data_IF_798643379897
#
_entry.id   IF_798643379897
#
_cell.length_a   1.000
_cell.length_b   1.000
_cell.length_c   1.000
_cell.angle_alpha   90.00
_cell.angle_beta   90.00
_cell.angle_gamma   90.00
#
_symmetry.space_group_name_H-M   'P 1'
#
loop_
_entity.id
_entity.type
_entity.pdbx_description
1 polymer ?
#
# COMPACT_ATOMS: atom_id res chain seq x y z
N UNK A 1 -6.40 -18.84 4.30
CA UNK A 1 -5.59 -19.02 4.02
C UNK A 1 -5.25 -18.79 2.72
N UNK A 2 -5.84 -18.05 1.91
CA UNK A 2 -5.09 -18.40 0.40
C UNK A 2 -4.10 -17.86 0.34
N UNK A 3 -3.28 -18.25 -0.64
CA UNK A 3 -1.69 -17.68 -1.09
C UNK A 3 -1.67 -16.17 -1.32
N UNK A 4 -2.87 -15.71 -2.27
CA UNK A 4 -2.60 -14.40 -2.48
C UNK A 4 -2.97 -13.67 -1.17
N UNK A 5 -3.46 -14.14 0.18
CA UNK A 5 -4.02 -13.12 1.05
C UNK A 5 -2.19 -13.43 1.96
N UNK A 6 -1.93 -14.84 2.16
CA UNK A 6 -0.67 -15.34 2.64
C UNK A 6 0.58 -13.99 2.28
N UNK A 7 0.34 -13.78 0.79
CA UNK A 7 1.72 -13.05 0.55
C UNK A 7 1.85 -11.31 1.01
N UNK A 8 0.95 -10.77 1.76
CA UNK A 8 0.75 -9.42 2.14
C UNK A 8 1.87 -9.72 3.49
N UNK A 9 2.17 -10.77 4.38
CA UNK A 9 2.79 -11.60 5.41
C UNK A 9 4.63 -10.89 5.23
N UNK A 10 4.82 -10.94 3.71
CA UNK A 10 6.30 -10.93 2.97
C UNK A 10 6.17 -9.44 2.28
N UNK A 11 5.32 -8.71 2.19
CA UNK A 11 5.29 -7.15 1.86
C UNK A 11 5.17 -6.09 3.37
N UNK A 12 6.22 -5.25 3.18
CA UNK A 12 6.44 -4.46 4.21
C UNK A 12 5.40 -3.57 3.80
N UNK A 13 4.59 -2.73 5.02
CA UNK A 13 3.50 -1.55 4.72
C UNK A 13 4.48 -0.15 4.76
N UNK A 14 5.31 -0.16 5.13
CA UNK A 14 6.10 1.19 4.63
C UNK A 14 7.75 0.83 3.77
N UNK A 15 7.52 -0.15 2.84
CA UNK A 15 8.31 -0.29 1.57
C UNK A 15 10.09 0.07 2.71
N UNK A 16 10.70 0.77 2.22
CA UNK A 16 12.08 1.46 2.23
C UNK A 16 12.29 1.90 3.59
N UNK A 17 11.10 2.43 4.50
CA UNK A 17 11.06 2.87 5.56
C UNK A 17 12.01 2.91 6.18
N UNK A 18 12.27 1.47 6.67
CA UNK A 18 13.28 0.71 7.62
C UNK A 18 14.70 1.13 7.85
N UNK A 19 15.17 1.99 6.47
CA UNK A 19 16.26 2.51 6.56
C UNK A 19 16.42 3.65 7.23
N UNK A 20 15.04 4.41 7.63
CA UNK A 20 15.21 5.62 8.06
C UNK A 20 14.96 5.20 10.20
N UNK A 21 13.55 4.86 9.97
CA UNK A 21 13.22 4.39 11.12
C UNK A 21 13.27 2.76 11.22
N UNK A 22 14.00 1.95 11.87
CA UNK A 22 14.46 0.48 11.97
C UNK A 22 13.67 -0.11 12.46
N UNK A 23 12.26 0.30 13.12
CA UNK A 23 11.02 -0.48 13.77
C UNK A 23 10.43 -0.59 12.50
N UNK A 24 10.31 0.07 11.69
CA UNK A 24 9.22 0.34 10.47
C UNK A 24 9.50 -0.87 9.71
N UNK A 25 9.05 -2.34 10.02
CA UNK A 25 9.40 -3.51 9.48
C UNK A 25 7.82 -4.56 9.65
N UNK A 26 6.53 -3.84 10.10
CA UNK A 26 5.72 -4.44 9.88
C UNK A 26 4.97 -4.50 8.30
N UNK A 27 4.76 -5.96 8.58
CA UNK A 27 3.64 -6.37 7.32
C UNK A 27 2.46 -5.94 6.93
N UNK A 28 2.42 -5.61 5.68
CA UNK A 28 0.56 -5.35 5.63
C UNK A 28 -0.23 -6.46 5.78
N UNK A 29 -0.18 -7.39 6.28
CA UNK A 29 -0.90 -8.33 6.60
C UNK A 29 -1.22 -7.95 8.46
N UNK A 30 -0.27 -7.25 8.90
CA UNK A 30 -0.42 -6.85 10.01
C UNK A 30 -1.71 -5.38 9.88
N UNK A 31 -1.57 -5.00 9.30
CA UNK A 31 -2.06 -3.38 9.09
C UNK A 31 -3.56 -4.01 8.33
N UNK A 32 -3.34 -4.99 7.49
CA UNK A 32 -5.13 -5.65 6.86
C UNK A 32 -5.97 -6.18 8.20
N UNK A 33 -5.25 -6.89 8.68
CA UNK A 33 -5.84 -7.61 10.10
C UNK A 33 -6.32 -6.54 11.21
N UNK A 34 -5.67 -5.50 11.11
CA UNK A 34 -5.63 -4.35 12.07
C UNK A 34 -6.93 -3.26 11.55
N UNK A 35 -7.03 -3.01 10.50
CA UNK A 35 -8.22 -2.29 9.34
C UNK A 35 -9.41 -3.21 9.71
N UNK A 36 -9.45 -4.56 9.31
CA UNK A 36 -10.53 -5.25 9.83
C UNK A 36 -11.11 -5.06 10.97
N UNK A 37 -10.09 -5.25 11.84
CA UNK A 37 -10.36 -5.27 13.26
C UNK A 37 -11.45 -3.89 13.45
N UNK A 38 -10.97 -2.70 13.40
CA UNK A 38 -11.60 -1.12 13.14
C UNK A 38 -12.72 -0.90 12.28
N UNK A 39 -12.76 -2.18 11.29
CA UNK A 39 -14.07 -1.87 10.21
C UNK A 39 -15.38 -2.75 11.45
N UNK A 40 -14.91 -4.05 11.58
CA UNK A 40 -15.51 -4.71 12.51
C UNK A 40 -16.14 -3.51 14.04
N UNK A 41 -15.64 -2.83 14.84
CA UNK A 41 -15.97 -2.30 15.76
C UNK A 41 -16.91 -0.30 15.04
N UNK A 42 -16.35 -0.22 13.83
CA UNK A 42 -16.99 0.62 13.28
C UNK A 42 -18.77 0.22 13.02
N UNK A 43 -18.79 -0.97 12.66
CA UNK A 43 -19.60 -1.70 12.20
C UNK A 43 -20.81 -1.71 13.01
N UNK A 44 -20.08 -2.33 14.76
CA UNK A 44 -20.90 -2.26 15.47
C UNK A 44 -21.31 -1.23 16.00
N UNK A 45 -20.77 0.00 16.06
CA UNK A 45 -20.86 1.33 16.38
C UNK A 45 -22.41 1.69 16.09
N UNK A 46 -22.37 1.74 14.28
CA UNK A 46 -23.52 1.98 13.54
C UNK A 46 -24.24 1.04 13.89
N UNK A 47 -24.47 -0.06 14.27
CA UNK A 47 -25.69 -1.45 14.37
C UNK A 47 -26.28 -0.43 16.20
N UNK A 48 -25.17 -0.39 16.61
CA UNK A 48 -26.21 0.50 18.14
C UNK A 48 -26.90 1.69 17.58
N UNK A 49 -26.43 2.52 16.70
CA UNK A 49 -27.07 3.87 16.52
C UNK A 49 -28.20 3.41 15.42
N UNK A 50 -28.46 2.38 14.77
CA UNK A 50 -30.08 1.84 14.47
C UNK A 50 -29.36 1.50 13.22
N UNK A 51 -27.88 1.02 12.22
CA UNK A 51 -28.30 0.92 11.30
C UNK A 51 -27.66 -0.84 10.89
N UNK A 52 -28.61 -1.42 11.56
CA UNK A 52 -28.25 -2.63 11.36
C UNK A 52 -28.25 -3.45 9.48
N UNK A 53 -26.60 -4.23 9.52
CA UNK A 53 -26.71 -4.39 8.19
C UNK A 53 -27.02 -6.08 8.67
N UNK A 54 -27.17 -6.57 7.08
CA UNK A 54 -27.35 -8.19 6.54
C UNK A 54 -26.24 -8.58 7.01
N UNK A 55 -26.10 -10.01 7.94
CA UNK A 55 -24.92 -10.67 8.05
C UNK A 55 -23.80 -10.71 6.47
N UNK A 56 -24.92 -10.56 5.39
CA UNK A 56 -23.42 -10.81 3.87
C UNK A 56 -23.64 -9.52 4.07
N UNK A 57 -23.54 -8.21 4.38
CA UNK A 57 -23.25 -6.71 3.62
C UNK A 57 -21.95 -6.64 5.14
N UNK A 58 -22.46 -7.25 6.29
CA UNK A 58 -21.49 -7.19 7.17
C UNK A 58 -20.17 -7.78 6.69
N UNK A 59 -20.39 -9.24 6.39
CA UNK A 59 -19.30 -9.74 5.64
C UNK A 59 -18.20 -9.34 5.03
N UNK A 60 -19.26 -8.75 3.59
CA UNK A 60 -18.61 -8.13 2.62
C UNK A 60 -17.53 -6.85 2.96
N UNK A 61 -17.93 -6.03 3.98
CA UNK A 61 -17.66 -5.08 4.58
C UNK A 61 -15.90 -5.65 4.71
N UNK A 62 -16.17 -6.42 5.37
CA UNK A 62 -14.59 -7.12 6.19
C UNK A 62 -14.08 -7.52 5.52
N UNK A 63 -14.32 -8.23 4.27
CA UNK A 63 -13.78 -8.85 3.69
C UNK A 63 -12.94 -7.71 2.73
N UNK A 64 -14.04 -6.84 2.31
CA UNK A 64 -13.23 -5.74 1.47
C UNK A 64 -11.85 -5.28 2.22
N UNK A 65 -12.24 -4.50 3.77
CA UNK A 65 -11.31 -3.65 4.06
C UNK A 65 -10.07 -5.13 4.42
N UNK A 66 -10.62 -6.23 4.56
CA UNK A 66 -9.28 -7.41 4.63
C UNK A 66 -8.59 -7.44 3.19
N UNK A 67 -9.00 -7.61 2.46
CA UNK A 67 -8.38 -7.58 0.97
C UNK A 67 -8.23 -6.51 -0.28
N UNK A 68 -8.19 -5.17 0.52
CA UNK A 68 -8.03 -4.03 -0.09
C UNK A 68 -6.54 -4.00 -0.72
N UNK A 69 -5.86 -4.23 0.13
CA UNK A 69 -4.17 -4.28 -0.28
C UNK A 69 -3.36 -5.44 -0.63
N UNK A 70 -3.93 -6.12 -1.28
CA UNK A 70 -3.76 -7.47 -2.47
C UNK A 70 -2.93 -7.11 -3.52
N UNK A 71 -3.32 -5.54 -4.16
CA UNK A 71 -2.54 -5.04 -5.30
C UNK A 71 -1.01 -4.80 -5.27
N UNK A 72 -0.77 -4.54 -3.86
CA UNK A 72 0.43 -3.76 -3.69
C UNK A 72 1.88 -4.74 -4.27
N UNK A 73 2.81 -3.89 -4.83
CA UNK A 73 4.08 -4.52 -5.16
C UNK A 73 4.98 -4.86 -3.83
N UNK A 74 6.03 -5.69 -4.21
CA UNK A 74 7.05 -5.76 -3.08
C UNK A 74 7.81 -4.46 -2.67
N UNK A 75 7.82 -3.99 -2.03
CA UNK A 75 8.52 -2.23 -0.99
C UNK A 75 6.91 -1.59 -1.69
N UNK A 76 5.76 -1.78 -1.84
CA UNK A 76 4.50 -0.46 -1.90
C UNK A 76 5.08 -0.01 -3.38
N UNK A 77 5.15 1.18 -3.02
CA UNK A 77 4.99 2.32 -4.07
C UNK A 77 6.25 2.61 -5.22
N UNK A 78 7.20 1.76 -4.20
CA UNK A 78 8.97 1.59 -5.29
C UNK A 78 8.81 0.96 -6.26
N UNK A 79 8.12 -0.13 -6.72
CA UNK A 79 7.91 -0.84 -7.48
C UNK A 79 6.56 -0.93 -8.37
N UNK A 80 5.62 0.10 -7.92
CA UNK A 80 4.57 0.30 -8.61
C UNK A 80 5.05 1.02 -10.24
N UNK A 81 3.69 0.75 -10.67
CA UNK A 81 4.31 1.23 -12.21
C UNK A 81 5.49 0.85 -12.90
N UNK A 82 6.11 -0.05 -12.13
CA UNK A 82 7.45 -0.68 -12.40
C UNK A 82 7.13 -2.16 -13.16
N UNK A 83 6.47 -2.72 -12.02
CA UNK A 83 6.23 -3.90 -12.71
C UNK A 83 4.69 -4.44 -13.80
N UNK A 84 3.92 -3.29 -13.83
CA UNK A 84 2.66 -3.41 -13.88
C UNK A 84 2.70 -1.79 -14.63
N UNK A 85 2.88 -1.46 -15.36
CA UNK A 85 2.49 -0.30 -15.92
C UNK A 85 0.88 0.02 -16.51
N UNK A 86 0.77 1.67 -16.12
CA UNK A 86 -0.56 2.10 -15.99
C UNK A 86 -1.83 1.25 -15.73
N UNK A 87 -1.61 0.68 -14.73
CA UNK A 87 -2.49 0.24 -13.21
C UNK A 87 -2.26 -0.11 -12.00
N UNK A 88 -2.78 1.25 -11.12
CA UNK A 88 -2.41 1.55 -9.96
C UNK A 88 -3.30 0.46 -8.84
N UNK A 89 -2.49 0.09 -7.65
CA UNK A 89 -2.45 -0.96 -6.69
C UNK A 89 -3.77 -1.43 -6.77
N UNK A 90 -4.77 -0.52 -6.74
CA UNK A 90 -6.22 -0.87 -6.22
C UNK A 90 -7.09 -1.27 -7.14
N UNK A 91 -6.59 -1.62 -8.90
CA UNK A 91 -6.77 -1.76 -9.95
C UNK A 91 -6.19 -3.57 -9.80
N UNK A 92 -5.17 -3.20 -9.28
CA UNK A 92 -4.37 -4.96 -9.23
C UNK A 92 -5.03 -5.78 -7.82
N UNK A 93 -5.57 -4.99 -6.44
CA UNK A 93 -6.67 -5.33 -5.49
C UNK A 93 -7.47 -5.77 -6.23
N UNK A 94 -8.37 -5.28 -6.88
CA UNK A 94 -9.83 -5.55 -7.55
C UNK A 94 -9.72 -7.25 -8.51
N UNK A 95 -8.21 -6.85 -9.07
CA UNK A 95 -8.48 -7.80 -10.09
C UNK A 95 -7.77 -9.31 -9.37
N UNK A 96 -7.34 -9.21 -8.43
CA UNK A 96 -6.93 -10.10 -7.35
C UNK A 96 -8.19 -10.83 -6.74
N UNK A 97 -8.42 -9.47 -6.28
CA UNK A 97 -10.28 -10.23 -5.52
C UNK A 97 -11.37 -10.86 -6.44
N UNK A 98 -11.46 -10.30 -7.89
CA UNK A 98 -12.15 -11.35 -8.76
C UNK A 98 -11.37 -12.51 -9.12
N UNK A 99 -10.10 -12.77 -8.97
CA UNK A 99 -9.96 -14.32 -9.06
C UNK A 99 -9.93 -15.40 -7.81
N UNK A 100 -10.12 -14.38 -6.85
CA UNK A 100 -10.30 -15.30 -5.28
C UNK A 100 -11.61 -15.71 -5.34
N UNK A 101 -12.97 -14.46 -5.95
CA UNK A 101 -14.21 -14.72 -6.44
C UNK A 101 -14.28 -15.63 -6.69
N UNK A 102 -13.53 -15.97 -8.00
CA UNK A 102 -14.05 -16.89 -8.78
C UNK A 102 -13.46 -18.98 -8.19
N UNK A 103 -12.47 -18.44 -7.46
CA UNK A 103 -11.68 -19.51 -6.14
C UNK A 103 -12.68 -19.93 -5.53
N UNK A 104 -13.63 -19.14 -4.68
CA UNK A 104 -14.70 -19.49 -3.81
C UNK A 104 -15.96 -19.42 -4.65
N UNK A 105 -16.06 -19.83 -5.91
CA UNK A 105 -17.73 -19.84 -6.36
C UNK A 105 -18.63 -18.61 -6.43
N UNK A 106 -17.80 -17.76 -5.96
CA UNK A 106 -18.60 -16.10 -6.45
C UNK A 106 -19.16 -15.84 -5.11
N UNK A 107 -18.64 -16.14 -3.65
CA UNK A 107 -18.78 -15.95 -2.46
C UNK A 107 -18.50 -14.56 -2.36
N UNK A 108 -17.83 -13.93 -3.01
CA UNK A 108 -17.03 -12.68 -2.92
C UNK A 108 -17.88 -11.35 -3.91
N UNK A 109 -18.90 -11.85 -4.53
CA UNK A 109 -19.42 -10.63 -5.24
C UNK A 109 -19.67 -9.43 -4.55
N UNK A 110 -20.74 -9.36 -3.15
CA UNK A 110 -21.16 -8.55 -2.62
C UNK A 110 -19.79 -7.50 -1.82
N UNK A 111 -18.97 -8.40 -1.69
CA UNK A 111 -17.24 -7.79 -1.30
C UNK A 111 -16.72 -6.86 -2.40
N UNK A 112 -16.91 -7.46 -3.55
CA UNK A 112 -16.66 -6.44 -4.64
C UNK A 112 -17.40 -5.43 -5.03
N UNK A 113 -18.56 -5.37 -4.83
CA UNK A 113 -19.47 -4.35 -4.80
C UNK A 113 -19.30 -3.77 -3.79
N UNK A 114 -19.07 -3.47 -3.15
CA UNK A 114 -18.45 -2.82 -1.87
C UNK A 114 -17.21 -2.01 -2.00
N UNK A 115 -16.29 -2.91 -2.47
CA UNK A 115 -14.77 -2.43 -2.53
C UNK A 115 -15.34 -1.21 -3.85
N UNK A 116 -16.02 -1.60 -4.84
CA UNK A 116 -16.12 -0.96 -6.33
C UNK A 116 -16.77 0.33 -5.65
N UNK A 117 -17.46 0.47 -4.75
CA UNK A 117 -18.68 1.74 -4.53
C UNK A 117 -20.04 1.00 -4.91
N UNK A 118 -20.32 0.30 -5.48
CA UNK A 118 -21.56 -0.57 -6.33
C UNK A 118 -22.62 -0.55 -5.50
N UNK A 119 -22.23 -1.03 -4.55
CA UNK A 119 -22.87 -1.69 -3.14
C UNK A 119 -24.26 0.03 -3.26
N UNK A 120 -25.95 -1.06 -2.96
CA UNK A 120 -26.65 -0.22 -2.80
C UNK A 120 -26.71 1.06 -1.48
N UNK A 121 -25.64 0.68 -0.81
CA UNK A 121 -25.23 1.45 0.78
C UNK A 121 -24.05 2.07 0.13
N UNK A 122 -23.95 3.49 -0.22
CA UNK A 122 -22.66 4.35 -0.54
C UNK A 122 -22.09 4.01 0.69
N UNK A 123 -22.25 4.42 2.02
CA UNK A 123 -21.62 4.25 3.09
C UNK A 123 -20.25 2.99 3.40
N UNK A 124 -21.10 2.21 2.78
CA UNK A 124 -20.06 0.80 3.11
C UNK A 124 -18.80 1.21 2.60
N UNK A 125 -18.80 1.13 1.18
CA UNK A 125 -17.33 1.79 0.33
C UNK A 125 -16.56 2.82 0.90
N UNK A 126 -17.44 3.80 1.66
CA UNK A 126 -17.01 4.92 2.27
C UNK A 126 -16.48 4.17 3.79
N UNK A 127 -16.21 3.52 4.56
CA UNK A 127 -15.73 2.87 5.53
C UNK A 127 -14.72 2.06 4.78
N UNK A 128 -14.45 2.00 3.79
CA UNK A 128 -13.37 0.83 3.05
C UNK A 128 -12.49 1.73 2.74
N UNK A 129 -12.98 2.81 1.86
CA UNK A 129 -11.92 4.10 1.31
C UNK A 129 -13.08 5.46 1.00
N UNK A 130 -12.56 6.42 1.87
CA UNK A 130 -12.81 7.58 1.50
C UNK A 130 -11.48 8.75 2.53
N UNK A 131 -11.74 9.70 2.97
CA UNK A 131 -11.29 10.88 3.57
C UNK A 131 -11.07 10.16 5.10
N UNK A 132 -12.14 10.00 5.57
CA UNK A 132 -11.85 9.32 6.85
C UNK A 132 -12.41 7.73 6.70
N UNK A 133 -11.36 6.32 6.58
CA UNK A 133 -11.79 5.04 6.24
C UNK A 133 -11.07 4.51 7.36
N UNK A 134 -11.05 2.91 7.37
CA UNK A 134 -10.25 1.83 8.22
C UNK A 134 -9.23 1.72 8.32
N UNK A 135 -8.84 2.11 7.10
CA UNK A 135 -7.86 1.57 6.27
C UNK A 135 -6.47 2.90 7.31
N UNK A 136 -7.27 4.15 6.65
CA UNK A 136 -6.15 5.05 7.49
C UNK A 136 -6.08 5.22 8.38
N UNK A 137 -7.41 4.82 9.53
CA UNK A 137 -7.32 4.88 11.02
C UNK A 137 -6.33 4.00 11.18
N UNK A 138 -6.04 2.78 10.90
CA UNK A 138 -5.44 1.53 11.00
C UNK A 138 -3.50 2.21 11.34
N UNK A 139 -3.53 2.67 9.46
CA UNK A 139 -2.39 2.53 8.86
C UNK A 139 -1.38 3.99 10.04
N UNK A 140 -2.35 4.97 10.31
CA UNK A 140 -1.64 5.87 10.84
C UNK A 140 -0.90 5.85 12.31
N UNK A 141 -1.63 4.67 13.07
CA UNK A 141 -1.98 4.68 14.58
C UNK A 141 -0.22 3.48 14.12
N UNK A 142 -0.59 2.41 13.34
CA UNK A 142 -0.13 1.26 13.41
C UNK A 142 1.45 2.13 12.87
N UNK A 143 1.66 3.11 11.95
CA UNK A 143 2.75 3.30 11.70
C UNK A 143 3.83 4.22 12.78
N UNK A 144 2.63 4.90 13.21
CA UNK A 144 3.43 6.12 14.02
C UNK A 144 3.91 4.82 15.40
N UNK A 145 3.43 4.01 15.68
CA UNK A 145 4.10 3.01 16.46
C UNK A 145 5.34 2.77 16.26
N UNK A 146 4.99 1.75 15.11
CA UNK A 146 6.53 0.92 14.44
C UNK A 146 7.65 1.73 13.96
N UNK A 147 7.45 3.24 13.53
CA UNK A 147 8.18 4.06 13.76
C UNK A 147 8.76 5.11 14.64
N UNK A 148 8.29 5.01 15.86
CA UNK A 148 8.19 5.64 16.85
C UNK A 148 7.66 7.16 16.78
N UNK A 149 7.28 7.83 15.55
CA UNK A 149 6.47 8.56 15.47
C UNK A 149 5.26 9.32 15.99
N UNK A 150 5.94 9.59 16.95
CA UNK A 150 4.30 10.14 18.29
C UNK A 150 3.08 11.28 17.62
N UNK A 151 3.12 12.05 16.58
CA UNK A 151 2.98 13.02 16.03
C UNK A 151 1.31 12.18 15.16
N UNK A 152 1.45 11.50 15.02
CA UNK A 152 0.58 10.00 14.12
C UNK A 152 -0.34 9.20 15.25
N UNK A 153 -0.18 9.45 16.17
CA UNK A 153 -1.30 9.03 17.01
C UNK A 153 -2.58 9.55 17.49
N UNK A 154 -3.42 9.11 16.83
CA UNK A 154 -5.23 9.06 17.16
C UNK A 154 -5.72 8.52 17.86
N UNK A 155 -6.99 9.23 18.64
CA UNK A 155 -7.93 8.66 19.52
C UNK A 155 -9.15 8.23 18.73
N UNK A 156 -8.70 6.64 17.82
CA UNK A 156 -9.20 5.75 17.11
C UNK A 156 -11.03 5.58 17.38
N UNK A 157 -10.61 4.94 18.74
CA UNK A 157 -12.02 4.45 19.82
C UNK A 157 -13.13 5.47 19.69
N UNK A 158 -12.48 6.68 19.86
CA UNK A 158 -13.49 8.19 19.94
C UNK A 158 -13.75 8.40 18.30
N UNK A 159 -12.85 8.50 17.22
CA UNK A 159 -13.50 8.67 16.14
C UNK A 159 -14.26 7.69 15.64
N UNK A 160 -14.37 6.50 16.09
CA UNK A 160 -15.26 5.22 15.52
C UNK A 160 -16.74 5.87 16.28
N UNK A 161 -16.49 5.78 17.80
CA UNK A 161 -17.77 5.99 18.52
C UNK A 161 -18.40 7.59 18.16
N UNK A 162 -18.40 8.51 17.34
CA UNK A 162 -18.76 9.75 16.44
C UNK A 162 -19.44 9.83 15.06
N UNK A 163 -18.77 8.03 14.38
CA UNK A 163 -19.20 7.77 13.56
C UNK A 163 -21.14 7.59 13.15
N UNK A 164 -21.16 8.43 12.01
CA UNK A 164 -23.32 8.29 12.13
C UNK A 164 -23.10 8.04 10.64
N UNK A 165 -24.48 7.69 9.62
CA UNK A 165 -24.78 7.77 8.60
C UNK A 165 -25.96 9.03 8.69
N UNK A 166 -25.80 9.41 7.59
CA UNK A 166 -27.42 11.00 7.07
C UNK A 166 -27.47 10.81 5.41
N UNK A 167 -28.60 10.23 5.01
CA UNK A 167 -28.64 10.13 3.89
C UNK A 167 -27.75 9.17 2.96
N UNK A 168 -27.41 8.06 3.59
CA UNK A 168 -26.89 7.07 3.31
C UNK A 168 -25.41 7.14 2.76
N UNK A 169 -25.09 8.28 3.65
CA UNK A 169 -23.48 8.48 3.49
C UNK A 169 -22.96 8.65 5.23
N UNK A 170 -21.56 8.44 5.29
CA UNK A 170 -21.07 8.07 6.16
C UNK A 170 -20.61 9.62 6.96
N UNK A 171 -20.98 10.37 8.22
CA UNK A 171 -21.01 11.00 8.69
C UNK A 171 -19.99 11.43 9.99
N UNK A 172 -19.36 12.10 10.45
CA UNK A 172 -19.37 12.06 12.02
C UNK A 172 -19.82 13.58 12.56
N UNK A 173 -20.64 12.90 14.19
CA UNK A 173 -20.98 14.12 14.81
C UNK A 173 -20.40 15.36 15.56
N UNK A 174 -21.03 16.03 15.64
CA UNK A 174 -20.47 17.62 15.15
C UNK A 174 -19.83 17.76 16.75
N UNK A 175 -20.05 16.68 17.68
CA UNK A 175 -19.23 16.51 19.08
C UNK A 175 -17.50 16.07 18.53
N UNK A 176 -17.38 15.34 17.70
CA UNK A 176 -16.15 14.52 17.10
C UNK A 176 -15.54 15.63 16.73
N UNK A 177 -15.71 16.83 16.34
CA UNK A 177 -14.71 17.64 15.31
C UNK A 177 -13.88 17.47 15.67
N UNK A 178 -12.86 17.83 17.33
CA UNK A 178 -11.48 18.07 17.56
C UNK A 178 -10.72 16.69 17.35
N UNK A 179 -11.63 15.35 17.20
CA UNK A 179 -11.08 14.35 17.02
C UNK A 179 -10.26 14.22 15.77
N UNK A 180 -11.55 14.50 14.54
CA UNK A 180 -10.83 14.68 13.14
C UNK A 180 -9.93 15.89 12.82
N UNK A 181 -9.81 17.04 13.50
CA UNK A 181 -8.91 18.28 13.72
C UNK A 181 -7.19 17.17 13.73
N UNK A 182 -7.33 16.77 15.05
CA UNK A 182 -6.68 15.78 15.68
C UNK A 182 -5.77 14.97 14.74
N UNK A 183 -7.23 14.20 13.91
CA UNK A 183 -7.09 13.25 12.34
C UNK A 183 -5.64 13.77 11.07
N UNK A 184 -6.44 14.85 11.27
CA UNK A 184 -6.04 15.75 9.91
C UNK A 184 -4.69 16.10 9.99
N UNK A 185 -4.27 16.22 11.28
CA UNK A 185 -3.01 16.83 11.77
C UNK A 185 -1.88 15.84 11.90
N UNK A 186 -2.12 14.93 12.42
CA UNK A 186 -1.27 13.53 12.62
C UNK A 186 -1.31 13.02 11.32
N UNK A 187 -1.70 13.06 10.27
CA UNK A 187 -1.99 12.46 9.10
C UNK A 187 -0.97 13.39 8.27
N UNK A 188 -1.25 15.03 8.52
CA UNK A 188 -0.29 15.61 7.76
C UNK A 188 1.34 15.84 8.51
N UNK A 189 1.18 15.73 9.26
CA UNK A 189 2.52 15.73 10.08
C UNK A 189 3.53 14.19 9.73
N UNK A 190 2.76 12.90 9.86
CA UNK A 190 2.65 11.95 9.27
C UNK A 190 4.00 11.88 7.65
N UNK A 191 3.14 12.75 7.00
CA UNK A 191 3.07 12.79 5.61
C UNK A 191 4.66 13.15 5.37
N UNK A 192 5.21 14.12 6.30
CA UNK A 192 5.95 15.10 5.87
C UNK A 192 7.21 14.48 6.88
N UNK A 193 6.67 13.50 8.39
CA UNK A 193 7.85 12.81 8.78
C UNK A 193 8.28 11.50 8.12
N UNK A 194 7.26 11.26 8.08
CA UNK A 194 7.53 9.59 7.37
C UNK A 194 7.07 9.14 5.58
N UNK A 195 5.94 9.62 5.02
CA UNK A 195 6.20 8.72 3.73
C UNK A 195 6.45 9.34 3.06
N UNK A 196 6.93 10.88 3.23
CA UNK A 196 7.58 11.96 2.09
C UNK A 196 8.82 11.92 2.60
N UNK A 197 9.61 10.75 3.32
CA UNK A 197 10.73 11.29 4.50
C UNK A 197 11.82 11.22 2.75
N UNK A 198 12.91 12.34 2.76
CA UNK A 198 13.61 12.52 1.66
C UNK A 198 14.69 11.28 1.43
N UNK A 199 15.00 10.36 2.33
CA UNK A 199 16.48 9.79 2.19
C UNK A 199 15.45 8.01 1.85
N UNK A 200 14.00 7.93 2.46
CA UNK A 200 13.07 6.84 2.14
C UNK A 200 12.90 7.25 0.33
N UNK A 201 12.67 8.12 -0.16
CA UNK A 201 12.51 8.51 -1.46
C UNK A 201 13.78 8.48 -2.17
N UNK A 202 14.62 8.98 -2.01
CA UNK A 202 16.47 8.59 -2.23
C UNK A 202 15.94 6.91 -2.89
N UNK A 203 15.99 6.13 -1.46
CA UNK A 203 16.24 4.42 -1.59
C UNK A 203 14.97 4.12 -2.87
N UNK A 204 13.88 4.33 -2.52
CA UNK A 204 13.03 3.75 -3.49
C UNK A 204 13.45 3.98 -5.21
N UNK A 205 13.61 5.68 -5.35
CA UNK A 205 13.95 6.45 -6.88
C UNK A 205 15.93 5.11 -7.16
N UNK A 206 15.98 4.52 -6.09
CA UNK A 206 17.61 4.01 -6.11
C UNK A 206 16.90 2.66 -6.45
N UNK A 207 15.84 1.82 -5.80
CA UNK A 207 15.65 0.97 -6.08
C UNK A 207 15.07 0.45 -8.00
N UNK A 208 14.08 1.54 -8.44
CA UNK A 208 13.55 2.10 -9.52
C UNK A 208 14.85 1.83 -10.44
N UNK A 209 16.01 2.83 -10.26
CA UNK A 209 17.28 2.63 -11.10
C UNK A 209 18.10 1.33 -11.07
N UNK A 210 18.14 0.35 -10.07
CA UNK A 210 18.28 -0.73 -10.03
C UNK A 210 17.47 -1.60 -11.42
N UNK A 211 16.23 -1.36 -10.98
CA UNK A 211 15.46 -2.32 -11.29
C UNK A 211 15.62 -2.02 -13.34
N UNK A 212 15.46 -0.36 -13.17
CA UNK A 212 15.34 -0.02 -14.83
C UNK A 212 17.03 -0.84 -15.61
N UNK A 213 18.31 -0.44 -14.71
CA UNK A 213 19.68 -0.90 -15.15
C UNK A 213 19.60 -2.70 -15.22
N UNK A 214 18.76 -3.58 -14.42
CA UNK A 214 18.80 -4.96 -14.28
C UNK A 214 18.24 -4.85 -15.76
N UNK A 215 17.14 -4.40 -16.24
CA UNK A 215 16.43 -4.66 -17.68
C UNK A 215 17.15 -4.24 -19.17
N UNK A 216 18.10 -3.09 -18.56
CA UNK A 216 18.81 -3.01 -19.82
C UNK A 216 20.07 -4.20 -19.91
N UNK A 217 20.65 -4.52 -18.89
CA UNK A 217 21.58 -5.57 -18.84
C UNK A 217 20.86 -6.90 -19.41
N UNK A 218 19.41 -7.77 -19.33
CA UNK A 218 18.95 -8.36 -20.06
C UNK A 218 19.20 -8.30 -21.10
N UNK A 219 18.62 -7.08 -21.37
CA UNK A 219 18.54 -6.41 -23.26
C UNK A 219 20.00 -6.22 -23.85
N UNK A 220 20.43 -6.33 -23.43
CA UNK A 220 22.35 -6.68 -23.94
C UNK A 220 23.01 -8.01 -23.73
N UNK A 221 21.80 -8.59 -23.33
CA UNK A 221 22.04 -10.16 -23.73
C UNK A 221 23.41 -10.68 -22.98
N UNK A 222 23.54 -9.63 -21.75
CA UNK A 222 24.28 -10.32 -20.78
C UNK A 222 23.49 -11.08 -19.56
N UNK A 223 24.52 -11.87 -18.90
CA UNK A 223 24.06 -13.06 -17.86
C UNK A 223 23.61 -12.20 -16.69
N UNK A 224 22.36 -12.08 -16.14
CA UNK A 224 21.94 -11.95 -15.05
C UNK A 224 21.20 -12.98 -14.35
N UNK A 225 21.17 -12.77 -13.17
CA UNK A 225 20.58 -13.94 -11.71
C UNK A 225 19.29 -13.03 -12.49
N UNK A 226 18.39 -13.83 -12.28
CA UNK A 226 17.21 -13.53 -12.25
C UNK A 226 15.76 -14.38 -12.07
N UNK A 227 15.13 -14.76 -11.09
CA UNK A 227 13.82 -15.80 -10.98
C UNK A 227 12.76 -15.84 -12.08
N UNK A 228 12.74 -16.84 -11.94
CA UNK A 228 11.87 -16.94 -13.61
C UNK A 228 10.50 -15.72 -13.11
N UNK A 229 9.78 -15.34 -12.29
CA UNK A 229 8.79 -14.40 -11.68
C UNK A 229 9.20 -13.44 -12.34
N UNK A 230 10.09 -12.67 -11.35
CA UNK A 230 10.63 -11.54 -11.94
C UNK A 230 11.06 -11.62 -13.24
N UNK A 231 11.53 -12.49 -13.92
CA UNK A 231 11.62 -12.01 -15.04
C UNK A 231 10.62 -11.84 -16.26
N UNK A 232 9.77 -11.94 -16.02
CA UNK A 232 8.64 -11.83 -16.35
C UNK A 232 8.72 -10.10 -16.51
N UNK A 233 8.94 -9.65 -15.70
CA UNK A 233 8.75 -8.01 -15.80
C UNK A 233 9.71 -7.41 -16.11
N UNK A 234 10.68 -7.94 -16.06
CA UNK A 234 12.60 -7.59 -16.19
C UNK A 234 12.48 -7.68 -17.79
N UNK A 235 12.12 -8.59 -18.54
CA UNK A 235 12.89 -9.02 -19.96
C UNK A 235 11.86 -7.69 -20.87
N UNK A 236 10.39 -7.39 -19.95
CA UNK A 236 9.35 -6.52 -21.40
C UNK A 236 8.37 -5.70 -19.82
N UNK A 237 8.50 -4.31 -20.35
CA UNK A 237 7.10 -4.17 -20.01
C UNK A 237 5.95 -4.51 -19.64
N UNK A 238 5.25 -4.91 -18.90
CA UNK A 238 3.89 -5.25 -18.51
C UNK A 238 3.02 -4.13 -18.57
N UNK A 239 2.12 -4.23 -19.54
CA UNK A 239 0.88 -3.12 -19.28
C UNK A 239 -0.53 -3.90 -18.55
N UNK A 240 -1.22 -2.94 -17.97
CA UNK A 240 -2.32 -2.86 -17.73
C UNK A 240 -3.06 -3.59 -17.94
N UNK A 241 -3.56 -3.35 -19.17
CA UNK A 241 -4.31 -4.59 -20.01
C UNK A 241 -3.82 -6.20 -20.37
N UNK A 242 -2.27 -6.39 -20.43
CA UNK A 242 -1.91 -7.20 -20.75
C UNK A 242 -1.97 -8.10 -19.00
N UNK A 243 -1.83 -7.47 -18.18
CA UNK A 243 -1.49 -7.94 -17.03
C UNK A 243 -3.08 -8.64 -16.59
N UNK A 244 -4.29 -8.06 -17.33
CA UNK A 244 -5.63 -8.37 -17.03
C UNK A 244 -5.90 -9.14 -17.81
N UNK A 245 -5.46 -9.38 -18.91
CA UNK A 245 -5.65 -11.05 -19.77
C UNK A 245 -4.94 -11.93 -19.40
N UNK A 246 -3.62 -11.97 -18.89
CA UNK A 246 -2.43 -13.00 -18.75
C UNK A 246 -2.48 -14.04 -17.35
N UNK A 247 -3.23 -14.93 -16.91
CA UNK A 247 -3.28 -15.01 -15.87
C UNK A 247 -1.94 -15.39 -15.13
N UNK A 248 -0.84 -16.12 -15.90
CA UNK A 248 0.14 -16.36 -15.56
C UNK A 248 1.66 -14.77 -15.03
N UNK A 249 0.82 -14.12 -15.61
CA UNK A 249 1.49 -12.25 -14.82
C UNK A 249 0.87 -12.13 -13.73
N UNK A 250 -0.39 -12.38 -13.57
CA UNK A 250 -1.01 -12.42 -12.16
C UNK A 250 -0.39 -12.94 -11.46
N UNK A 251 -0.30 -14.62 -11.06
CA UNK A 251 0.14 -15.60 -10.68
C UNK A 251 1.84 -15.07 -10.40
N UNK A 252 2.38 -15.04 -11.22
CA UNK A 252 4.13 -14.58 -11.20
C UNK A 252 4.49 -12.82 -9.99
N UNK A 253 2.99 -12.11 -10.44
CA UNK A 253 3.29 -10.86 -9.54
C UNK A 253 2.69 -11.48 -7.98
N UNK A 254 2.46 -11.98 -7.69
CA UNK A 254 1.29 -12.67 -6.69
C UNK A 254 2.56 -13.49 -5.63
N UNK A 255 3.50 -14.17 -6.27
CA UNK A 255 4.28 -14.98 -5.91
C UNK A 255 5.94 -13.91 -5.20
N UNK A 256 5.80 -12.80 -6.05
CA UNK A 256 6.92 -11.67 -5.35
C UNK A 256 6.52 -11.15 -4.57
N UNK A 257 7.84 -11.17 -3.32
CA UNK A 257 7.85 -9.94 -2.55
C UNK A 257 8.76 -9.25 -2.34
N UNK A 258 9.07 -8.75 -1.02
CA UNK A 258 10.41 -7.99 -0.58
C UNK A 258 11.63 -8.59 -0.43
N UNK A 259 11.71 -9.93 0.11
CA UNK A 259 12.64 -10.55 0.24
C UNK A 259 13.19 -11.20 -0.83
N UNK A 260 12.61 -11.87 -2.18
CA UNK A 260 12.87 -11.88 -3.33
C UNK A 260 13.93 -10.75 -3.93
N UNK A 261 13.15 -9.63 -3.99
CA UNK A 261 13.47 -8.51 -4.77
C UNK A 261 15.12 -8.22 -3.86
N UNK A 262 15.01 -8.28 -2.60
CA UNK A 262 16.62 -7.90 -2.15
C UNK A 262 17.49 -9.39 -2.29
N UNK A 263 17.07 -10.20 -2.74
CA UNK A 263 17.71 -11.16 -3.30
C UNK A 263 18.58 -11.30 -4.54
N UNK A 264 17.65 -10.49 -5.57
CA UNK A 264 18.11 -9.98 -6.54
C UNK A 264 19.42 -8.69 -6.44
N UNK A 265 18.79 -8.00 -5.92
CA UNK A 265 19.90 -6.95 -5.48
C UNK A 265 21.08 -7.07 -4.98
N UNK A 266 20.98 -7.97 -3.47
CA UNK A 266 22.14 -8.23 -3.13
C UNK A 266 23.09 -9.17 -4.14
N UNK A 267 22.60 -10.17 -5.37
CA UNK A 267 23.19 -10.70 -5.80
C UNK A 267 23.83 -9.45 -6.99
N UNK A 268 23.46 -8.55 -7.58
CA UNK A 268 23.70 -7.97 -8.28
C UNK A 268 24.53 -6.89 -8.20
N UNK A 269 24.82 -6.80 -6.62
CA UNK A 269 25.61 -6.03 -5.93
C UNK A 269 27.07 -6.30 -6.22
N UNK A 270 26.79 -7.27 -7.02
CA UNK A 270 28.65 -8.59 -6.92
C UNK A 270 28.41 -8.83 -8.88
N UNK A 271 27.59 -8.03 -9.65
CA UNK A 271 27.63 -8.59 -10.98
C UNK A 271 28.79 -7.95 -11.43
N UNK A 272 29.30 -8.30 -12.91
CA UNK A 272 30.20 -7.88 -13.54
C UNK A 272 30.00 -6.26 -14.11
N UNK A 273 28.84 -6.37 -14.15
CA UNK A 273 28.37 -4.66 -15.11
C UNK A 273 28.60 -3.52 -13.69
N UNK A 274 29.31 -2.52 -14.21
CA UNK A 274 29.65 -1.86 -12.70
C UNK A 274 28.77 -1.04 -12.57
N UNK A 275 28.10 -0.27 -13.39
CA UNK A 275 26.65 -0.11 -12.90
C UNK A 275 25.41 -0.40 -12.04
N UNK A 276 25.05 -1.88 -12.65
CA UNK A 276 24.21 -2.43 -12.11
C UNK A 276 24.94 -2.64 -10.28
N UNK A 277 26.32 -3.17 -10.21
CA UNK A 277 26.78 -3.37 -9.32
C UNK A 277 26.74 -2.22 -8.45
N UNK A 278 27.34 -0.86 -8.77
CA UNK A 278 27.57 -0.17 -7.91
C UNK A 278 26.28 0.71 -7.52
N UNK A 279 24.83 0.66 -8.35
CA UNK A 279 23.49 1.04 -7.69
C UNK A 279 23.21 0.15 -6.89
N UNK A 280 23.53 -1.25 -6.85
CA UNK A 280 23.53 -1.93 -6.05
C UNK A 280 24.16 -1.99 -4.65
N UNK A 281 25.47 -2.02 -4.84
CA UNK A 281 25.84 -1.53 -3.38
C UNK A 281 25.62 -0.28 -3.16
N UNK A 282 25.55 1.01 -3.61
CA UNK A 282 24.64 1.76 -2.88
C UNK A 282 23.43 1.55 -2.10
N UNK A 283 22.65 0.69 -2.37
CA UNK A 283 21.28 0.75 -1.57
C UNK A 283 21.79 -0.55 -0.24
N UNK A 284 22.56 -1.28 -0.68
CA UNK A 284 22.97 -2.87 0.41
C UNK A 284 23.59 -1.77 1.26
N UNK A 285 24.69 -0.41 1.18
CA UNK A 285 25.51 0.08 1.98
C UNK A 285 24.46 1.00 2.54
N UNK A 286 23.37 1.72 2.47
CA UNK A 286 22.90 2.81 2.45
C UNK A 286 23.83 3.94 2.48
N UNK A 287 23.88 3.90 0.94
CA UNK A 287 25.15 5.29 0.25
C UNK A 287 24.03 5.76 -0.19
N UNK A 288 23.08 6.44 0.20
CA UNK A 288 21.91 7.26 -0.50
C UNK A 288 21.97 8.30 -0.94
N UNK A 289 21.73 8.89 -2.28
CA UNK A 289 21.84 10.37 -2.96
C UNK A 289 20.66 11.26 -1.90
N UNK A 290 21.57 12.31 -1.94
CA UNK A 290 20.69 13.60 -0.99
C UNK A 290 19.37 14.01 -2.37
N UNK A 291 18.31 13.79 -1.49
CA UNK A 291 17.00 14.33 -2.28
C UNK A 291 16.88 16.00 -1.89
N UNK A 292 16.56 16.56 -2.84
CA UNK A 292 16.03 18.02 -2.46
C UNK A 292 14.87 18.17 -3.49
N UNK A 293 13.64 18.35 -2.82
CA UNK A 293 12.08 18.74 -3.07
C UNK A 293 11.78 20.30 -3.73
N UNK A 294 11.85 20.45 -4.96
CA UNK A 294 11.89 21.66 -5.07
C UNK A 294 10.11 21.99 -5.42
N UNK A 295 9.85 22.54 -5.03
CA UNK A 295 8.87 22.95 -5.10
C UNK A 295 8.77 24.30 -6.03
N UNK A 296 8.13 23.98 -7.21
CA UNK A 296 8.73 24.63 -8.18
C UNK A 296 7.16 25.54 -8.55
N UNK A 297 6.17 26.04 -7.78
CA UNK A 297 5.06 26.39 -8.16
C UNK A 297 4.78 27.65 -6.46
N UNK A 298 4.65 28.99 -7.02
CA UNK A 298 4.23 29.86 -6.55
C UNK A 298 5.16 30.73 -5.25
N UNK A 299 5.70 31.96 -5.38
CA UNK A 299 6.28 32.92 -4.57
C UNK A 299 6.01 32.60 -3.27
N UNK A 300 4.55 32.01 -2.73
CA UNK A 300 3.84 31.99 -1.38
C UNK A 300 5.02 30.57 -0.53
N UNK A 301 5.23 29.34 -1.71
CA UNK A 301 5.99 28.01 -1.11
C UNK A 301 7.81 28.30 -0.77
N UNK A 302 7.84 29.60 -1.10
CA UNK A 302 9.47 29.71 -1.13
C UNK A 302 10.19 30.19 0.61
N UNK A 303 8.91 30.13 1.40
CA UNK A 303 8.98 30.16 2.33
C UNK A 303 8.86 29.49 3.18
N UNK A 304 9.49 27.94 3.08
CA UNK A 304 9.30 26.96 3.60
C UNK A 304 10.69 25.73 3.23
N UNK A 305 11.38 26.67 2.34
CA UNK A 305 12.94 25.77 2.19
C UNK A 305 14.17 26.37 3.78
N UNK A 306 13.58 26.09 4.42
CA UNK A 306 14.96 26.32 5.73
C UNK A 306 15.51 25.14 5.74
N UNK A 307 16.83 25.50 5.60
CA UNK A 307 18.39 24.91 5.08
C UNK A 307 18.30 23.60 6.64
#
# INVERSE_FOLDING_TARGET
DHPLFQRLRYIRQLGMTYLVYPGATHSRLAHALGAMHLMQEALDVLAHKGYSLSPDDRSACLMAILLHDLGHAPFSHALEGFLVQDMPHEDISLLMMQDLNRWCDGELETTLDVFRGSHELPFLHELVSSQLDMDRLDYLNRDSFFTGVTEGIIGVDRILQMLDVHQGRLVVERKGIYSIEKYLMARYLMYWQVYLHKTVLSAEYLMGHIMNRARRVLEQGLDLFVSPDLGLFLRQPVRGDEFRSNPELREAYARLDDSEIMVHVKTWARHSEPILEHLSQQLMTRRLAAVCLLYTSDAADDLLCVD
#
